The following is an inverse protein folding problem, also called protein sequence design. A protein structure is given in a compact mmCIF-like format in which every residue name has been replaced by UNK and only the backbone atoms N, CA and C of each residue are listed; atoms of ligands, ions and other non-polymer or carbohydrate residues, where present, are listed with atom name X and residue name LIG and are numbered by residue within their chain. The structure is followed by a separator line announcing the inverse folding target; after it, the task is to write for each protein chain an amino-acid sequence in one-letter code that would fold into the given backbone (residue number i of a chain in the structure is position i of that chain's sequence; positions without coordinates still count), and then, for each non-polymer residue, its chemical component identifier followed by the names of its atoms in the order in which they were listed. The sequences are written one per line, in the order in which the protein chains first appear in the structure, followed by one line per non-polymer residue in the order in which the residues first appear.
data_IF_702367362719
#
_entry.id   IF_702367362719
#
_cell.length_a   1.000
_cell.length_b   1.000
_cell.length_c   1.000
_cell.angle_alpha   90.00
_cell.angle_beta   90.00
_cell.angle_gamma   90.00
#
_symmetry.space_group_name_H-M   'P 1'
#
loop_
_entity.id
_entity.type
_entity.pdbx_description
1 polymer ?
#
# COMPACT_ATOMS: atom_id res chain seq x y z
N UNK A 1 -14.63 11.70 -15.84
CA UNK A 1 -15.14 12.92 -15.30
C UNK A 1 -16.55 12.79 -15.35
N UNK A 2 -17.27 13.48 -14.94
CA UNK A 2 -18.95 13.73 -14.46
C UNK A 2 -19.02 12.87 -13.38
N UNK A 3 -18.27 12.40 -12.50
CA UNK A 3 -18.64 11.52 -11.50
C UNK A 3 -19.46 12.54 -9.95
N UNK A 4 -19.62 11.81 -9.15
CA UNK A 4 -20.26 12.11 -7.88
C UNK A 4 -19.21 13.29 -7.10
N UNK A 5 -19.55 14.24 -6.35
CA UNK A 5 -18.31 15.08 -6.08
C UNK A 5 -17.81 14.03 -4.90
N UNK A 6 -16.64 14.66 -4.42
CA UNK A 6 -15.74 14.07 -3.51
C UNK A 6 -15.06 14.95 -2.59
N UNK A 7 -15.21 15.10 -1.40
CA UNK A 7 -13.81 15.64 -0.34
C UNK A 7 -12.48 14.74 -0.20
N UNK A 8 -11.89 14.96 -0.43
CA UNK A 8 -10.56 14.26 0.00
C UNK A 8 -9.97 14.30 1.02
N UNK A 9 -9.92 13.45 1.85
CA UNK A 9 -9.30 13.28 2.75
C UNK A 9 -7.36 12.59 2.88
N UNK A 10 -7.07 13.32 3.65
CA UNK A 10 -5.25 13.34 4.07
C UNK A 10 -4.96 11.77 4.50
N UNK A 11 -4.81 11.34 3.75
CA UNK A 11 -4.27 9.88 4.75
C UNK A 11 -2.59 9.73 5.06
N UNK A 12 -2.12 9.61 6.25
CA UNK A 12 -0.75 9.25 6.20
C UNK A 12 -0.40 7.84 5.87
N UNK A 13 0.58 7.92 5.10
CA UNK A 13 0.89 6.18 4.69
C UNK A 13 2.45 5.97 5.70
N UNK A 14 2.68 7.14 6.16
CA UNK A 14 4.12 7.27 6.77
C UNK A 14 3.80 6.93 8.78
N UNK A 15 3.09 5.12 8.86
CA UNK A 15 3.29 5.01 10.80
C UNK A 15 4.04 5.05 11.46
N UNK A 16 5.54 5.43 11.07
CA UNK A 16 6.55 5.94 12.12
C UNK A 16 6.98 6.91 11.40
N UNK A 17 6.20 8.18 11.33
CA UNK A 17 6.63 9.29 11.08
C UNK A 17 6.51 9.95 12.42
N UNK A 18 5.95 9.55 13.72
CA UNK A 18 5.88 10.29 15.15
C UNK A 18 6.65 9.24 15.71
N UNK A 19 6.91 9.71 17.41
CA UNK A 19 7.24 8.94 18.23
C UNK A 19 6.27 7.44 18.48
N UNK A 20 7.27 6.35 18.55
CA UNK A 20 7.04 5.25 19.11
C UNK A 20 6.06 4.95 19.82
N UNK A 21 5.08 4.57 19.87
CA UNK A 21 3.48 3.95 20.85
C UNK A 21 2.79 3.73 20.15
N UNK A 22 1.86 3.45 21.15
CA UNK A 22 0.24 2.83 20.71
C UNK A 22 -0.79 4.29 19.94
N UNK A 23 -1.91 3.53 19.43
CA UNK A 23 -2.70 4.76 18.63
C UNK A 23 -4.02 3.84 19.09
N UNK A 24 -5.24 4.55 19.29
CA UNK A 24 -6.28 3.86 19.63
C UNK A 24 -7.04 4.47 18.13
N UNK A 25 -7.86 3.05 17.95
CA UNK A 25 -8.78 2.94 16.41
C UNK A 25 -9.94 3.82 17.19
N UNK A 26 -10.27 5.01 16.49
CA UNK A 26 -11.58 5.95 16.78
C UNK A 26 -12.79 5.16 16.08
N UNK A 27 -12.69 5.45 14.81
CA UNK A 27 -13.70 4.85 13.56
C UNK A 27 -13.26 3.94 12.60
N UNK A 28 -13.63 3.27 11.86
CA UNK A 28 -13.73 3.16 10.76
C UNK A 28 -14.05 3.03 9.64
N UNK A 29 -13.96 3.90 8.56
CA UNK A 29 -15.09 4.97 7.90
C UNK A 29 -14.58 4.33 6.12
N UNK A 30 -15.74 4.00 5.20
CA UNK A 30 -15.25 4.21 3.84
C UNK A 30 -14.84 5.59 3.23
N UNK A 31 -13.83 4.99 1.94
CA UNK A 31 -13.36 6.26 1.23
C UNK A 31 -13.87 5.89 -0.04
N UNK A 32 -14.11 7.58 -0.46
CA UNK A 32 -14.86 7.37 -1.94
C UNK A 32 -13.34 8.11 -2.84
N UNK A 33 -12.47 8.50 -2.28
CA UNK A 33 -11.38 8.99 -3.14
C UNK A 33 -10.48 7.76 -3.73
N UNK A 34 -11.02 7.60 -5.17
CA UNK A 34 -10.64 5.98 -5.96
C UNK A 34 -9.44 6.50 -6.81
N UNK A 35 -9.09 7.81 -6.99
CA UNK A 35 -7.91 8.63 -7.80
C UNK A 35 -8.14 10.16 -7.98
N UNK A 36 -7.12 10.66 -7.72
CA UNK A 36 -7.51 12.41 -8.65
C UNK A 36 -6.87 11.84 -9.73
N UNK A 37 -7.21 12.11 -10.56
CA UNK A 37 -6.51 12.59 -12.17
C UNK A 37 -5.41 13.37 -11.75
N UNK A 38 -4.40 13.09 -11.87
CA UNK A 38 -3.40 14.33 -11.81
C UNK A 38 -3.57 14.71 -13.49
N UNK A 39 -4.13 16.22 -13.47
CA UNK A 39 -3.80 16.88 -14.67
C UNK A 39 -2.66 17.56 -15.00
N UNK A 40 -1.99 16.40 -15.50
CA UNK A 40 -0.41 16.79 -15.73
C UNK A 40 0.12 16.08 -16.76
N UNK A 41 0.18 16.88 -17.81
CA UNK A 41 1.15 16.74 -19.05
C UNK A 41 2.20 16.02 -18.78
N UNK A 42 2.73 15.32 -19.49
CA UNK A 42 3.82 14.33 -19.11
C UNK A 42 5.03 15.22 -19.94
N UNK A 43 5.67 15.60 -18.62
CA UNK A 43 6.74 17.03 -18.54
C UNK A 43 7.04 17.81 -17.44
N UNK A 44 6.42 17.95 -16.49
CA UNK A 44 6.71 18.54 -15.25
C UNK A 44 6.49 17.65 -13.79
N UNK A 45 7.30 17.31 -13.81
CA UNK A 45 7.39 16.90 -12.37
C UNK A 45 7.98 17.56 -11.31
N UNK A 46 7.24 18.54 -10.97
CA UNK A 46 7.67 19.13 -9.24
C UNK A 46 7.65 18.85 -8.43
N UNK A 47 9.28 18.48 -8.00
CA UNK A 47 10.21 17.71 -7.03
C UNK A 47 9.04 17.77 -5.53
N UNK A 48 8.35 19.08 -5.26
CA UNK A 48 7.51 18.97 -4.00
C UNK A 48 6.06 18.75 -3.78
N UNK A 49 5.79 18.21 -4.66
CA UNK A 49 3.41 18.02 -4.12
C UNK A 49 3.64 16.51 -4.77
N UNK A 50 4.72 15.44 -4.15
CA UNK A 50 3.76 14.34 -3.98
C UNK A 50 2.27 14.03 -3.38
N UNK A 51 1.30 14.47 -4.48
CA UNK A 51 -0.34 14.00 -3.81
C UNK A 51 -0.26 12.82 -3.41
N UNK A 52 -0.17 12.29 -2.34
CA UNK A 52 -0.49 11.07 -1.74
C UNK A 52 -1.50 10.35 -2.50
N UNK A 53 -1.26 9.67 -3.78
CA UNK A 53 -2.20 8.81 -4.00
C UNK A 53 -3.28 8.06 -3.19
N UNK A 54 -4.78 8.79 -3.08
CA UNK A 54 -5.36 7.77 -2.37
C UNK A 54 -5.98 6.58 -2.40
N UNK A 55 -6.08 6.38 -1.72
CA UNK A 55 -6.56 4.62 -1.45
C UNK A 55 -7.72 4.49 -2.32
N UNK A 56 -7.65 3.65 -3.59
CA UNK A 56 -8.27 3.68 -4.55
C UNK A 56 -9.49 2.78 -4.33
N UNK A 57 -9.54 1.37 -2.94
CA UNK A 57 -10.65 0.80 -3.09
C UNK A 57 -10.85 0.22 -1.82
N UNK A 58 -9.68 0.69 -0.69
CA UNK A 58 -9.81 0.06 0.83
C UNK A 58 -10.59 1.09 1.77
N UNK A 59 -10.85 0.22 3.03
CA UNK A 59 -11.62 1.62 3.78
C UNK A 59 -10.25 2.23 4.95
N UNK A 60 -10.90 3.63 5.57
CA UNK A 60 -10.06 4.21 5.98
C UNK A 60 -10.54 4.27 7.37
N UNK A 61 -9.08 4.05 8.55
CA UNK A 61 -9.40 4.38 10.01
C UNK A 61 -9.12 5.04 10.35
N UNK A 62 -9.44 6.06 11.51
CA UNK A 62 -9.46 7.31 12.44
C UNK A 62 -8.54 6.66 13.02
N UNK A 63 -7.27 7.24 13.48
CA UNK A 63 -6.75 6.91 15.16
C UNK A 63 -6.26 8.03 15.31
N UNK A 64 -6.20 7.76 16.83
CA UNK A 64 -5.59 8.88 17.62
C UNK A 64 -4.63 8.37 18.86
N UNK A 65 -3.15 9.29 18.66
CA UNK A 65 -2.54 8.78 19.63
C UNK A 65 -1.73 10.17 20.02
N UNK A 66 -2.00 10.37 21.66
CA UNK A 66 -1.53 11.02 22.24
C UNK A 66 -2.21 12.49 21.82
N UNK A 67 -2.26 13.82 21.45
CA UNK A 67 -2.87 14.97 21.22
C UNK A 67 -2.88 15.29 19.33
N UNK A 68 -2.92 13.90 18.78
CA UNK A 68 -3.04 14.26 17.02
C UNK A 68 -3.91 13.29 16.83
N UNK A 69 -4.50 13.19 15.63
CA UNK A 69 -5.69 12.35 15.12
C UNK A 69 -5.03 12.43 13.40
N UNK A 70 -5.20 11.09 12.60
CA UNK A 70 -4.99 10.85 11.64
C UNK A 70 -5.80 9.68 11.02
N UNK A 71 -5.62 10.23 9.46
CA UNK A 71 -6.52 8.65 8.65
C UNK A 71 -5.41 7.78 8.51
N UNK A 72 -5.27 6.52 8.59
CA UNK A 72 -4.71 5.53 8.04
C UNK A 72 -5.33 4.57 7.03
N UNK A 73 -4.75 3.84 6.40
CA UNK A 73 -5.72 2.33 5.84
C UNK A 73 -6.06 1.83 6.59
N UNK A 74 -6.95 1.20 7.05
CA UNK A 74 -8.14 0.04 8.13
C UNK A 74 -7.42 -1.23 7.18
N UNK A 75 -6.74 -2.04 8.42
CA UNK A 75 -6.47 -3.27 8.62
C UNK A 75 -8.06 -4.23 8.04
N UNK A 76 -8.17 -5.62 7.80
CA UNK A 76 -9.00 -6.66 7.47
C UNK A 76 -10.31 -6.73 9.06
N UNK A 77 -9.51 -6.70 10.28
CA UNK A 77 -10.58 -6.79 11.33
C UNK A 77 -10.14 -5.85 12.04
N UNK A 78 -10.15 -4.90 11.70
CA UNK A 78 -9.54 -3.56 12.70
C UNK A 78 -10.88 -3.00 12.72
N UNK A 79 -11.58 -2.78 13.94
CA UNK A 79 -12.41 -2.37 15.06
C UNK A 79 -12.42 -1.05 15.83
N UNK A 80 -13.63 -0.38 16.03
CA UNK A 80 -13.44 0.97 16.63
C UNK A 80 -13.32 0.50 17.87
N UNK A 81 -12.69 1.20 18.55
CA UNK A 81 -11.56 0.73 20.39
C UNK A 81 -10.02 0.38 20.50
N UNK A 82 -9.86 -0.50 19.68
CA UNK A 82 -8.49 -1.49 19.05
C UNK A 82 -7.62 -0.32 18.92
N UNK A 83 -6.20 -1.28 19.86
CA UNK A 83 -5.46 -0.66 20.30
C UNK A 83 -4.07 -1.13 19.15
N UNK A 84 -3.37 -0.31 18.69
CA UNK A 84 -2.54 -0.38 17.40
C UNK A 84 -0.96 0.08 18.15
N UNK A 85 -0.10 -0.64 17.46
CA UNK A 85 1.25 -0.35 18.30
C UNK A 85 2.21 0.14 16.94
N UNK A 86 2.86 1.57 17.05
CA UNK A 86 4.20 1.26 15.89
C UNK A 86 5.39 1.55 16.55
N UNK A 87 6.26 0.73 16.57
CA UNK A 87 7.65 0.55 16.64
C UNK A 87 8.50 0.67 15.68
N UNK A 88 9.75 0.83 15.33
CA UNK A 88 10.84 0.86 14.82
C UNK A 88 12.06 0.13 15.22
N UNK A 89 11.67 -0.20 16.65
CA UNK A 89 12.90 -0.83 17.25
C UNK A 89 12.72 -2.12 16.45
N UNK A 90 14.15 -3.03 16.32
CA UNK A 90 14.17 -4.23 15.76
C UNK A 90 15.01 -4.94 16.73
N UNK A 91 14.56 -5.62 17.04
CA UNK A 91 14.72 -6.65 18.21
C UNK A 91 15.60 -7.79 17.88
N UNK A 92 16.64 -8.96 18.08
CA UNK A 92 16.92 -9.86 18.33
C UNK A 92 15.86 -10.81 17.77
N UNK A 93 15.28 -10.89 18.90
CA UNK A 93 14.04 -11.98 18.56
C UNK A 93 12.84 -11.25 17.68
N UNK A 94 12.17 -11.91 17.22
CA UNK A 94 10.89 -12.09 15.84
C UNK A 94 9.95 -11.52 17.32
N UNK A 95 8.85 -10.25 16.80
CA UNK A 95 7.73 -9.86 17.66
C UNK A 95 6.59 -10.52 17.01
N UNK A 96 5.95 -10.89 18.00
CA UNK A 96 4.50 -11.51 17.77
C UNK A 96 3.60 -10.32 17.31
N UNK A 97 3.20 -10.28 16.59
CA UNK A 97 2.53 -8.52 15.87
C UNK A 97 1.04 -8.97 15.72
N UNK A 98 0.42 -7.91 16.36
CA UNK A 98 -1.35 -8.46 15.93
C UNK A 98 -1.71 -7.56 14.35
N UNK A 99 -2.76 -8.08 14.22
CA UNK A 99 -3.19 -6.80 12.97
C UNK A 99 -3.35 -5.43 13.16
N UNK A 100 -2.92 -4.76 12.35
CA UNK A 100 -2.68 -3.30 12.19
C UNK A 100 -1.86 -2.72 12.76
N UNK A 101 -0.61 -3.60 14.02
CA UNK A 101 0.49 -3.11 14.19
C UNK A 101 1.27 -2.42 12.97
N UNK A 102 2.34 -1.78 13.02
CA UNK A 102 3.57 -1.36 12.14
C UNK A 102 4.93 -1.59 13.17
N UNK A 103 5.46 -2.40 12.17
CA UNK A 103 6.85 -2.80 12.72
C UNK A 103 7.81 -2.70 11.00
N UNK A 104 9.48 -2.71 11.68
CA UNK A 104 10.25 -2.96 10.58
C UNK A 104 10.30 -4.13 9.80
N UNK A 105 10.36 -4.64 9.01
CA UNK A 105 10.33 -6.14 8.68
C UNK A 105 11.60 -6.90 8.82
N UNK A 106 12.96 -6.10 9.48
CA UNK A 106 13.44 -6.79 10.31
C UNK A 106 13.20 -7.73 11.78
N UNK A 107 11.53 -6.98 12.45
CA UNK A 107 11.32 -7.25 13.52
C UNK A 107 10.19 -8.61 13.61
N UNK A 108 9.49 -8.64 12.14
CA UNK A 108 8.60 -9.98 11.86
C UNK A 108 9.36 -11.42 11.42
N UNK A 109 8.42 -12.07 12.21
CA UNK A 109 8.97 -13.64 11.66
C UNK A 109 8.82 -13.70 9.90
N UNK A 110 9.55 -14.65 9.81
CA UNK A 110 8.91 -15.28 8.12
C UNK A 110 7.65 -15.61 8.03
N UNK A 111 7.28 -15.39 7.08
CA UNK A 111 5.52 -15.88 6.54
C UNK A 111 4.70 -15.29 7.02
N UNK A 112 4.77 -14.05 7.56
CA UNK A 112 3.95 -12.87 7.96
C UNK A 112 3.72 -12.24 6.70
N UNK A 113 2.23 -12.64 7.16
CA UNK A 113 1.34 -11.51 6.06
C UNK A 113 1.55 -9.44 6.20
N UNK A 114 1.93 -9.30 5.29
CA UNK A 114 1.83 -7.65 5.22
C UNK A 114 1.34 -6.84 4.67
N UNK A 115 1.21 -5.50 4.65
CA UNK A 115 0.59 -4.39 3.84
C UNK A 115 1.25 -3.60 4.12
N UNK A 116 1.11 -2.34 3.27
CA UNK A 116 1.21 -0.70 3.11
C UNK A 116 3.04 -0.78 3.49
N UNK A 117 3.61 -1.65 2.47
CA UNK A 117 5.06 -1.73 2.31
C UNK A 117 5.55 -0.21 1.60
N UNK A 118 6.60 0.25 2.65
CA UNK A 118 7.82 0.97 2.22
C UNK A 118 8.71 0.24 0.64
N UNK A 119 8.63 1.30 -0.32
CA UNK A 119 10.34 1.11 -0.63
C UNK A 119 11.59 1.25 -0.03
N UNK A 120 12.05 2.34 0.78
CA UNK A 120 12.57 2.95 1.20
C UNK A 120 12.55 3.19 2.82
N UNK A 121 13.48 3.28 3.82
CA UNK A 121 13.12 3.65 4.96
C UNK A 121 12.18 4.99 4.75
N UNK A 122 11.50 5.09 5.85
CA UNK A 122 10.68 6.81 5.84
C UNK A 122 10.34 7.31 4.18
N UNK A 123 9.94 6.76 3.54
CA UNK A 123 9.35 6.94 2.30
C UNK A 123 8.11 6.69 2.40
N UNK A 124 7.38 6.18 3.25
CA UNK A 124 6.43 6.36 3.16
C UNK A 124 5.54 4.73 2.25
N UNK A 125 4.45 4.11 2.68
CA UNK A 125 3.64 3.39 2.21
C UNK A 125 3.61 3.42 0.84
N UNK A 126 4.11 2.33 -0.28
CA UNK A 126 3.81 2.74 -1.68
C UNK A 126 2.94 1.21 -2.01
N UNK A 127 3.53 0.25 -1.64
CA UNK A 127 3.02 -0.76 -2.18
C UNK A 127 1.84 -1.60 -1.34
N UNK A 128 1.01 -2.29 -1.72
CA UNK A 128 0.67 -3.22 -1.03
C UNK A 128 -0.85 -2.43 -0.15
N UNK A 129 -1.61 -1.30 -0.72
CA UNK A 129 -2.61 -0.80 -0.35
C UNK A 129 -3.67 -0.30 -0.91
N UNK A 130 -4.58 -1.55 -2.08
CA UNK A 130 -5.77 -1.69 -2.04
C UNK A 130 -6.34 -2.95 -1.93
N UNK A 131 -7.82 -2.60 -1.50
CA UNK A 131 -8.53 -3.58 -1.17
C UNK A 131 -8.51 -4.80 -1.06
N UNK A 132 -8.12 -5.45 0.12
CA UNK A 132 -7.99 -7.14 0.36
C UNK A 132 -6.72 -7.59 -0.03
N UNK A 133 -5.87 -6.65 -0.51
CA UNK A 133 -4.20 -6.97 -1.01
C UNK A 133 -3.10 -7.27 0.69
N UNK A 134 -2.84 -8.50 0.05
CA UNK A 134 -1.36 -8.90 1.32
C UNK A 134 -0.33 -9.18 0.54
N UNK A 135 0.66 -9.04 1.07
CA UNK A 135 2.01 -9.70 0.66
C UNK A 135 2.57 -10.46 1.84
N UNK A 136 3.81 -11.47 1.62
CA UNK A 136 4.11 -12.02 2.44
C UNK A 136 5.74 -12.31 2.35
N UNK A 137 6.15 -11.96 3.69
CA UNK A 137 7.61 -11.92 3.82
C UNK A 137 7.92 -13.15 3.74
N UNK A 138 8.95 -13.46 2.91
CA UNK A 138 10.17 -14.61 2.56
C UNK A 138 10.91 -14.83 2.95
N UNK A 139 11.75 -14.41 3.24
CA UNK A 139 13.19 -14.55 4.05
C UNK A 139 13.83 -13.23 4.51
N UNK A 140 15.12 -13.20 4.92
CA UNK A 140 15.57 -12.33 5.38
C UNK A 140 16.92 -12.74 4.94
N UNK A 141 17.94 -12.10 4.15
CA UNK A 141 19.14 -12.06 3.98
C UNK A 141 20.28 -10.13 4.02
N UNK A 142 21.20 -10.47 5.17
CA UNK A 142 22.00 -9.38 5.02
C UNK A 142 21.80 -8.37 5.24
N UNK A 143 20.58 -8.20 6.05
CA UNK A 143 19.90 -6.86 6.05
C UNK A 143 19.06 -6.29 5.48
N UNK A 144 18.84 -7.45 4.50
CA UNK A 144 17.52 -7.04 3.57
C UNK A 144 16.14 -8.29 3.77
N UNK A 145 15.50 -7.46 3.33
CA UNK A 145 14.04 -8.46 3.81
C UNK A 145 13.55 -8.51 2.22
N UNK A 146 13.17 -10.14 1.58
CA UNK A 146 12.62 -10.33 0.80
C UNK A 146 10.72 -10.60 0.28
N UNK A 147 10.26 -9.76 0.17
CA UNK A 147 8.80 -9.98 0.29
C UNK A 147 8.08 -10.13 -1.12
N UNK A 148 7.03 -11.03 -1.11
CA UNK A 148 6.35 -11.56 -1.81
C UNK A 148 5.09 -10.35 -2.32
N UNK A 149 4.94 -9.73 -3.76
CA UNK A 149 3.41 -9.08 -3.68
C UNK A 149 2.84 -9.88 -3.93
N UNK A 150 1.48 -8.73 -4.31
CA UNK A 150 0.23 -9.28 -4.13
C UNK A 150 0.33 -10.13 -6.02
N UNK A 151 1.02 -9.40 -6.71
CA UNK A 151 1.15 -10.47 -8.37
C UNK A 151 2.19 -11.36 -8.50
N UNK A 152 2.23 -11.93 -7.42
CA UNK A 152 3.65 -12.88 -7.05
C UNK A 152 5.03 -12.16 -7.39
N UNK A 153 5.51 -11.73 -8.23
CA UNK A 153 6.23 -11.12 -8.06
C UNK A 153 7.27 -10.87 -6.80
N UNK A 154 8.31 -11.16 -6.92
CA UNK A 154 9.15 -10.55 -5.52
C UNK A 154 10.17 -9.13 -4.91
N UNK A 155 10.22 -8.86 -4.20
CA UNK A 155 10.96 -7.19 -4.06
C UNK A 155 11.56 -7.55 -2.84
N UNK A 156 12.89 -7.30 -3.42
CA UNK A 156 14.11 -6.99 -2.04
C UNK A 156 14.22 -5.39 -1.42
N UNK A 157 14.11 -5.37 -0.34
CA UNK A 157 14.12 -4.15 0.24
C UNK A 157 14.50 -4.57 1.58
N UNK A 158 15.23 -2.86 1.98
CA UNK A 158 15.83 -3.09 3.75
C UNK A 158 14.91 -3.70 4.94
N UNK A 159 15.62 -4.33 6.11
CA UNK A 159 14.86 -4.30 6.57
C UNK A 159 14.34 -3.60 7.70
N UNK A 160 14.66 -2.57 7.73
CA UNK A 160 14.78 -1.32 8.10
C UNK A 160 13.10 -0.65 7.84
N UNK A 161 12.77 -0.85 6.40
CA UNK A 161 11.56 -0.53 5.88
C UNK A 161 10.35 -0.52 6.66
N UNK A 162 9.45 -0.06 7.01
CA UNK A 162 8.16 -0.36 7.80
C UNK A 162 7.27 -0.76 6.78
N UNK A 163 6.36 -2.03 7.75
CA UNK A 163 5.14 -2.46 7.09
C UNK A 163 3.79 -2.64 7.96
N UNK A 164 3.02 -2.67 7.65
CA UNK A 164 1.77 -3.13 8.67
C UNK A 164 1.53 -4.44 8.59
N UNK A 165 1.14 -4.89 9.75
CA UNK A 165 0.98 -6.54 10.00
C UNK A 165 -0.38 -6.72 8.97
N UNK A 166 -1.15 -7.79 8.75
CA UNK A 166 -2.20 -7.77 7.92
C UNK A 166 -2.78 -7.71 6.76
N UNK A 167 -4.13 -8.14 6.27
CA UNK A 167 -4.37 -7.37 5.18
C UNK A 167 -5.07 -6.79 5.03
N UNK A 168 -5.53 -5.75 3.91
CA UNK A 168 -6.08 -4.61 3.46
C UNK A 168 -7.38 -4.37 3.90
N UNK A 169 -8.30 -4.20 4.22
CA UNK A 169 -9.71 -4.16 4.67
C UNK A 169 -10.59 -3.55 3.06
N UNK A 170 -12.19 -4.75 3.15
CA UNK A 170 -12.54 -4.29 2.09
C UNK A 170 -12.15 -5.69 1.41
N UNK A 171 -12.42 -6.87 1.98
CA UNK A 171 -11.88 -8.19 1.02
C UNK A 171 -12.69 -8.57 -0.28
N UNK A 172 -13.90 -8.36 0.05
CA UNK A 172 -15.44 -8.70 -1.16
C UNK A 172 -15.08 -7.49 -2.14
N UNK A 173 -14.24 -6.47 -2.15
CA UNK A 173 -14.25 -5.51 -3.04
C UNK A 173 -14.17 -6.31 -4.54
N UNK A 174 -13.90 -6.86 -5.18
CA UNK A 174 -13.78 -7.78 -5.88
C UNK A 174 -15.00 -8.46 -6.24
N UNK A 175 -15.51 -8.80 -5.76
CA UNK A 175 -16.95 -9.61 -5.94
C UNK A 175 -18.30 -8.59 -6.08
N UNK A 176 -17.81 -6.95 -5.65
CA UNK A 176 -19.22 -6.48 -6.22
C UNK A 176 -19.48 -6.22 -7.41
N UNK A 177 -20.86 -6.35 -7.81
CA UNK A 177 -21.58 -6.61 -8.69
C UNK A 177 -21.71 -4.71 -9.28
N UNK A 178 -21.36 -4.11 -10.56
CA UNK A 178 -22.04 -2.88 -11.07
C UNK A 178 -23.28 -2.80 -11.18
N UNK A 179 -23.70 -4.23 -11.31
CA UNK A 179 -25.07 -3.73 -11.81
C UNK A 179 -26.07 -3.24 -13.26
N UNK A 180 -26.02 -2.08 -13.24
CA UNK A 180 -26.30 -0.98 -13.89
C UNK A 180 -24.93 0.18 -14.87
N UNK A 181 -24.66 0.87 -16.17
CA UNK A 181 -24.29 1.46 -16.63
C UNK A 181 -23.90 3.05 -15.78
N UNK A 182 -25.09 2.91 -15.03
CA UNK A 182 -25.21 4.51 -14.40
C UNK A 182 -24.76 4.34 -13.26
N UNK A 183 -24.28 3.34 -12.55
CA UNK A 183 -23.22 2.89 -11.42
C UNK A 183 -21.84 3.13 -12.40
N UNK A 184 -21.65 3.02 -12.91
CA UNK A 184 -20.07 3.64 -13.66
C UNK A 184 -20.11 5.01 -13.74
N UNK A 185 -20.87 5.44 -14.03
CA UNK A 185 -20.84 7.04 -14.19
C UNK A 185 -20.74 7.83 -12.89
N UNK A 186 -21.26 6.92 -12.12
CA UNK A 186 -21.21 7.69 -10.36
C UNK A 186 -19.89 7.76 -10.38
N UNK A 187 -19.27 6.16 -10.24
CA UNK A 187 -17.56 6.18 -10.11
C UNK A 187 -16.59 7.34 -10.51
N UNK A 188 -17.25 7.68 -12.34
CA UNK A 188 -16.61 9.06 -13.31
C UNK A 188 -15.91 8.22 -14.14
N UNK A 189 -16.28 6.77 -14.48
CA UNK A 189 -15.48 6.13 -15.56
C UNK A 189 -16.78 6.92 -17.17
N UNK A 190 -15.87 7.20 -17.77
CA UNK A 190 -16.91 7.14 -18.84
C UNK A 190 -17.09 6.19 -19.95
N UNK A 191 -18.16 5.93 -20.77
CA UNK A 191 -17.99 4.84 -21.61
C UNK A 191 -16.24 5.21 -22.58
N UNK A 192 -15.99 3.85 -22.96
CA UNK A 192 -15.04 3.74 -23.98
C UNK A 192 -15.21 4.22 -25.60
N UNK A 193 -14.52 4.66 -26.27
CA UNK A 193 -14.67 5.07 -27.50
C UNK A 193 -15.84 3.94 -28.62
N UNK A 194 -16.61 4.09 -29.35
CA UNK A 194 -17.45 3.24 -30.13
C UNK A 194 -16.33 3.10 -31.78
N UNK A 195 -15.18 3.44 -31.78
CA UNK A 195 -14.47 3.56 -33.11
C UNK A 195 -14.20 2.22 -32.52
N UNK A 196 -14.13 1.05 -33.65
CA UNK A 196 -13.99 -0.24 -33.56
C UNK A 196 -12.25 0.14 -34.71
N UNK A 197 -11.32 -0.83 -33.51
CA UNK A 197 -10.22 -1.49 -33.82
C UNK A 197 -10.07 -2.80 -34.23
N UNK A 198 -9.01 -2.95 -35.37
CA UNK A 198 -8.87 -4.39 -35.59
C UNK A 198 -7.56 -4.83 -34.43
N UNK A 199 -7.80 -5.87 -33.73
CA UNK A 199 -6.85 -6.90 -33.05
C UNK A 199 -5.84 -6.36 -33.59
N UNK A 200 -3.83 -6.49 -33.11
CA UNK A 200 -3.29 -6.59 -33.58
C UNK A 200 -2.33 -7.77 -32.66
N UNK A 201 -1.40 -8.05 -32.96
CA UNK A 201 -0.16 -9.05 -32.70
C UNK A 201 -0.41 -9.06 -30.99
N UNK A 202 -0.17 -7.71 -30.35
CA UNK A 202 -0.17 -7.71 -28.69
C UNK A 202 -1.43 -7.97 -28.45
N UNK A 203 -2.77 -8.99 -28.98
CA UNK A 203 -3.52 -9.42 -28.53
C UNK A 203 -3.16 -10.89 -28.45
N UNK A 204 -4.22 -11.46 -27.95
CA UNK A 204 -4.27 -12.94 -27.33
C UNK A 204 -3.30 -13.59 -26.01
N UNK A 205 -3.73 -14.44 -25.57
CA UNK A 205 -2.78 -14.58 -24.38
C UNK A 205 -1.59 -14.57 -24.55
N UNK A 206 -0.69 -14.04 -23.64
CA UNK A 206 0.76 -13.97 -23.36
C UNK A 206 1.07 -14.97 -21.83
N UNK A 207 2.01 -16.14 -21.95
CA UNK A 207 2.27 -16.96 -20.97
C UNK A 207 3.97 -16.38 -20.78
N UNK A 208 3.79 -15.55 -19.99
CA UNK A 208 5.47 -15.09 -19.44
C UNK A 208 5.90 -15.30 -18.16
N UNK A 209 7.38 -16.37 -18.34
CA UNK A 209 8.09 -16.13 -17.10
C UNK A 209 7.71 -15.24 -16.05
N UNK A 210 7.91 -15.45 -14.52
CA UNK A 210 7.81 -14.51 -13.26
C UNK A 210 8.92 -13.82 -13.76
N UNK A 211 8.93 -12.11 -13.78
CA UNK A 211 9.87 -11.40 -13.76
C UNK A 211 10.87 -11.43 -12.55
N UNK A 212 12.07 -10.81 -13.24
CA UNK A 212 13.02 -11.06 -11.93
C UNK A 212 12.66 -10.07 -11.14
N UNK A 213 13.32 -10.87 -9.55
CA UNK A 213 13.42 -10.10 -8.17
C UNK A 213 13.58 -8.34 -8.81
N UNK A 214 12.46 -7.55 -8.03
CA UNK A 214 12.80 -6.11 -7.86
C UNK A 214 13.87 -5.71 -6.86
N UNK A 215 14.78 -5.57 -6.58
CA UNK A 215 15.84 -4.77 -5.76
C UNK A 215 15.72 -3.24 -5.83
N UNK A 216 15.75 -2.88 -4.38
CA UNK A 216 15.58 -1.57 -3.86
C UNK A 216 16.47 -1.20 -3.38
N UNK A 217 17.96 -2.21 -2.86
CA UNK A 217 18.66 -2.04 -2.22
C UNK A 217 20.22 -1.85 -3.50
N UNK A 218 20.63 -0.74 -2.85
CA UNK A 218 22.10 -0.29 -3.66
C UNK A 218 23.39 -0.96 -2.92
N UNK A 219 23.79 -1.69 -3.67
CA UNK A 219 25.03 -2.53 -3.41
C UNK A 219 26.25 -1.21 -3.05
N UNK A 220 26.81 -1.27 -2.28
CA UNK A 220 28.40 -0.59 -2.28
C UNK A 220 28.98 -0.81 -3.33
N UNK A 221 29.13 -0.03 -3.89
CA UNK A 221 30.53 -0.17 -5.13
C UNK A 221 31.58 -0.61 -4.43
N UNK A 222 32.16 -1.66 -4.77
CA UNK A 222 33.48 -2.41 -4.35
C UNK A 222 34.00 -1.14 -5.29
N UNK A 223 34.73 -0.58 -3.81
CA UNK A 223 36.20 0.46 -3.90
C UNK A 223 36.94 -0.51 -4.58
N UNK A 224 37.32 -0.54 -6.33
CA UNK A 224 38.28 -1.07 -6.56
C UNK A 224 40.18 -0.85 -5.58
N UNK A 225 39.78 -1.92 -5.11
CA UNK A 225 41.25 -1.60 -4.06
C UNK A 225 42.14 -1.56 -5.15
N UNK A 226 42.93 -0.65 -5.43
CA UNK A 226 44.21 -0.43 -5.72
C UNK A 226 45.76 -1.21 -4.86
#
# INVERSE_FOLDING_TARGET
GGGHKRRYRMIDFQRLRYEEGTEKVINVRYDPCRRVPGTGSPGQVSPRATVPFPCRSADIALVAGGNRKRWIIATENMQPGDIIKNSAHIGRMAVLANEGDAYPLGALPVGTLICNLESHPGKGAQYIRAAGTCGVLLRKVNGTAIVQLPSKRQMQVLETCVATVGRVSNVDHNKRVIGKAGRNRWLGKRPHTGLWHRKGGWAGRKIKPLPPMKSYVNLPRVAAQE
#
